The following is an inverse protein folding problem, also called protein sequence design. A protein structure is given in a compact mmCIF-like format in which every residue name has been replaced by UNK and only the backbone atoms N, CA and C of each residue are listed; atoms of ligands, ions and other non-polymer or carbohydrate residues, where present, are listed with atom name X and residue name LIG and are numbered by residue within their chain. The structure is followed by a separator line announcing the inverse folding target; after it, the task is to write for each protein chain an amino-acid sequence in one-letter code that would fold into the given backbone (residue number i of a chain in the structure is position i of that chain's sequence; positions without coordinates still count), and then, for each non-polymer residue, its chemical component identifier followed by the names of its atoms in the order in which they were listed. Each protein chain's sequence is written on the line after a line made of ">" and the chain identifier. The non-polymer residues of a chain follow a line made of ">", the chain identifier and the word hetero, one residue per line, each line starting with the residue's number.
data_IF_400001031073
#
_entry.id   IF_400001031073
#
_cell.length_a   1.000
_cell.length_b   1.000
_cell.length_c   1.000
_cell.angle_alpha   90.00
_cell.angle_beta   90.00
_cell.angle_gamma   90.00
#
_symmetry.space_group_name_H-M   'P 1'
#
loop_
_entity.id
_entity.type
_entity.pdbx_description
1 polymer ?
#
# COMPACT_ATOMS: atom_id res chain seq x y z
N UNK A 1 -25.55 -0.13 23.83
CA UNK A 1 -26.26 -1.53 24.02
C UNK A 1 -28.18 -1.27 23.18
N UNK A 2 -28.42 0.16 23.25
CA UNK A 2 -29.85 0.16 22.40
C UNK A 2 -30.04 -0.38 20.71
N UNK A 3 -29.29 -0.06 20.55
CA UNK A 3 -28.81 -0.49 19.27
C UNK A 3 -28.87 -1.85 18.34
N UNK A 4 -28.20 -2.92 19.21
CA UNK A 4 -27.87 -4.07 19.18
C UNK A 4 -29.27 -5.10 19.15
N UNK A 5 -30.27 -5.03 19.66
CA UNK A 5 -31.55 -5.68 19.41
C UNK A 5 -32.33 -5.76 18.01
N UNK A 6 -31.59 -4.64 17.48
CA UNK A 6 -32.72 -4.57 16.37
C UNK A 6 -31.70 -4.84 14.85
N UNK A 7 -30.54 -5.58 15.48
CA UNK A 7 -29.84 -6.10 14.34
C UNK A 7 -29.72 -8.10 14.61
N UNK A 8 -29.84 -8.45 16.07
CA UNK A 8 -30.10 -9.60 16.31
C UNK A 8 -30.72 -10.44 15.93
N UNK A 9 -30.97 -11.94 15.85
CA UNK A 9 -32.32 -12.42 15.74
C UNK A 9 -33.68 -11.97 15.72
N UNK A 10 -34.72 -11.80 14.84
CA UNK A 10 -35.61 -11.25 15.45
C UNK A 10 -36.15 -9.77 14.95
N UNK A 11 -34.79 -8.99 14.79
CA UNK A 11 -34.80 -7.69 15.00
C UNK A 11 -35.00 -6.74 13.36
N UNK A 12 -35.36 -6.45 12.84
CA UNK A 12 -35.52 -5.37 12.08
C UNK A 12 -34.57 -5.20 10.75
N UNK A 13 -33.35 -5.59 11.21
CA UNK A 13 -31.88 -5.73 10.22
C UNK A 13 -30.74 -6.57 10.80
N UNK A 14 -31.55 -8.02 10.86
CA UNK A 14 -31.01 -9.28 10.89
C UNK A 14 -29.94 -9.22 10.01
N UNK A 15 -30.89 -9.19 8.77
CA UNK A 15 -29.21 -9.09 7.45
C UNK A 15 -28.18 -8.39 7.60
N UNK A 16 -28.21 -7.44 8.40
CA UNK A 16 -27.06 -6.46 8.18
C UNK A 16 -26.01 -6.52 9.95
N UNK A 17 -26.24 -8.08 10.30
CA UNK A 17 -26.28 -8.04 11.48
C UNK A 17 -23.98 -8.59 11.21
N UNK A 18 -24.21 -8.87 10.24
CA UNK A 18 -22.27 -9.04 9.95
C UNK A 18 -21.78 -7.70 10.00
N UNK A 19 -22.58 -6.67 9.54
CA UNK A 19 -21.80 -5.20 9.63
C UNK A 19 -21.91 -4.88 10.89
N UNK A 20 -22.74 -4.38 11.23
CA UNK A 20 -22.96 -4.28 13.02
C UNK A 20 -21.69 -4.97 13.69
N UNK A 21 -21.70 -6.10 13.76
CA UNK A 21 -20.69 -6.92 14.32
C UNK A 21 -19.22 -6.79 14.16
N UNK A 22 -19.03 -6.37 12.59
CA UNK A 22 -17.78 -6.10 12.27
C UNK A 22 -17.57 -5.17 13.24
N UNK A 23 -18.31 -3.56 13.06
CA UNK A 23 -18.22 -2.65 14.11
C UNK A 23 -17.97 -2.58 15.40
N UNK A 24 -19.36 -3.39 16.27
CA UNK A 24 -18.82 -3.69 17.43
C UNK A 24 -17.36 -4.11 17.83
N UNK A 25 -17.05 -4.98 17.02
CA UNK A 25 -15.76 -6.36 17.58
C UNK A 25 -14.55 -5.23 16.57
N UNK A 26 -14.67 -4.41 16.31
CA UNK A 26 -13.43 -3.33 15.55
C UNK A 26 -13.11 -2.21 17.08
N UNK A 27 -14.78 -1.78 17.67
CA UNK A 27 -13.96 -0.92 18.93
C UNK A 27 -14.25 -1.38 20.08
N UNK A 28 -14.70 -2.44 20.22
CA UNK A 28 -14.74 -3.42 22.04
C UNK A 28 -14.02 -4.91 21.36
N UNK A 29 -13.54 -5.34 22.03
CA UNK A 29 -13.26 -7.31 22.11
C UNK A 29 -14.42 -8.23 21.98
N UNK A 30 -14.09 -8.73 21.16
CA UNK A 30 -15.23 -9.56 21.26
C UNK A 30 -15.52 -10.87 22.92
N UNK A 31 -17.01 -10.46 23.17
CA UNK A 31 -17.13 -11.05 24.26
C UNK A 31 -17.79 -12.48 24.54
N UNK A 32 -17.38 -13.42 23.03
CA UNK A 32 -17.92 -15.15 22.99
C UNK A 32 -17.04 -15.22 23.51
N UNK A 33 -17.68 -16.22 24.65
CA UNK A 33 -17.67 -17.32 25.31
C UNK A 33 -17.49 -18.78 24.96
N UNK A 34 -17.16 -20.01 24.96
CA UNK A 34 -17.75 -21.32 25.25
C UNK A 34 -18.45 -21.41 25.97
N UNK A 35 -19.72 -22.46 25.67
CA UNK A 35 -21.02 -22.18 26.59
C UNK A 35 -20.51 -24.00 27.06
N UNK A 36 -19.73 -24.82 26.70
CA UNK A 36 -19.41 -26.39 27.24
C UNK A 36 -17.77 -26.15 26.72
N UNK A 37 -16.96 -26.89 27.91
CA UNK A 37 -15.69 -27.10 27.25
C UNK A 37 -14.98 -26.33 27.34
N UNK A 38 -13.03 -26.05 27.56
CA UNK A 38 -12.45 -25.44 27.89
C UNK A 38 -12.86 -24.39 26.98
N UNK A 39 -13.12 -22.56 27.53
CA UNK A 39 -12.36 -21.42 26.60
C UNK A 39 -11.15 -21.28 26.37
N UNK A 40 -10.81 -21.32 25.43
CA UNK A 40 -9.09 -20.84 24.65
C UNK A 40 -9.74 -19.36 23.91
N UNK A 41 -8.52 -18.88 24.04
CA UNK A 41 -8.75 -17.19 23.45
C UNK A 41 -7.19 -17.08 23.15
N UNK A 42 -7.33 -16.80 22.26
CA UNK A 42 -5.41 -15.99 21.12
C UNK A 42 -5.17 -14.47 22.13
N UNK A 43 -4.04 -14.54 22.34
CA UNK A 43 -3.47 -13.31 22.73
C UNK A 43 -3.96 -11.75 22.35
N UNK A 44 -3.65 -12.24 21.15
CA UNK A 44 -4.16 -11.08 19.67
C UNK A 44 -4.81 -11.43 19.03
N UNK A 45 -5.87 -10.61 18.78
CA UNK A 45 -6.98 -10.76 17.68
C UNK A 45 -6.64 -10.01 16.66
N UNK A 46 -6.89 -11.04 15.29
CA UNK A 46 -6.70 -10.80 14.14
C UNK A 46 -7.25 -9.43 13.39
N UNK A 47 -8.11 -8.27 13.95
CA UNK A 47 -8.09 -6.95 14.04
C UNK A 47 -6.95 -6.16 14.65
N UNK A 48 -6.44 -6.67 15.75
CA UNK A 48 -5.79 -5.79 16.21
C UNK A 48 -3.91 -6.16 15.46
N UNK A 49 -3.56 -7.41 14.87
CA UNK A 49 -2.78 -7.98 14.03
C UNK A 49 -2.83 -6.71 13.00
N UNK A 50 -4.25 -6.37 12.49
CA UNK A 50 -4.16 -5.79 10.98
C UNK A 50 -3.79 -4.40 11.30
N UNK A 51 -4.20 -4.13 12.49
CA UNK A 51 -3.94 -2.56 12.61
C UNK A 51 -2.44 -2.29 12.94
N UNK A 52 -1.70 -3.20 13.72
CA UNK A 52 -0.25 -3.05 14.13
C UNK A 52 0.15 -3.20 12.98
N UNK A 53 0.04 -3.92 11.37
CA UNK A 53 0.51 -3.63 10.07
C UNK A 53 -0.07 -2.10 9.55
N UNK A 54 -1.05 -1.53 9.55
CA UNK A 54 -1.45 -0.50 9.66
C UNK A 54 -0.50 0.33 10.01
N UNK A 55 -0.49 0.46 11.48
CA UNK A 55 0.88 1.18 11.97
C UNK A 55 2.00 1.38 11.27
N UNK A 56 2.71 0.02 11.36
CA UNK A 56 3.91 -0.06 10.66
C UNK A 56 4.24 0.63 9.20
N UNK A 57 2.94 0.74 8.27
CA UNK A 57 3.14 1.31 7.34
C UNK A 57 2.88 3.11 7.39
N UNK A 58 2.62 3.34 8.59
CA UNK A 58 2.52 4.46 8.90
C UNK A 58 3.45 5.70 8.43
N UNK A 59 5.23 5.13 8.82
CA UNK A 59 6.36 5.70 8.48
C UNK A 59 6.49 6.61 7.05
N UNK A 60 6.33 5.09 6.21
CA UNK A 60 6.84 5.21 4.85
C UNK A 60 5.55 6.14 3.64
N UNK A 61 4.08 5.58 4.91
CA UNK A 61 2.62 6.79 3.96
C UNK A 61 3.16 8.20 4.27
N UNK A 62 3.13 8.36 5.54
CA UNK A 62 3.91 10.04 6.17
C UNK A 62 4.87 10.35 5.32
N UNK A 63 6.00 9.86 4.86
CA UNK A 63 7.27 10.43 4.66
C UNK A 63 6.84 10.26 2.90
N UNK A 64 5.97 9.36 2.42
CA UNK A 64 5.50 9.64 0.97
C UNK A 64 4.36 10.66 0.61
N UNK A 65 3.86 11.25 1.50
CA UNK A 65 2.73 12.18 1.34
C UNK A 65 3.58 13.53 1.27
N UNK A 66 4.69 13.98 1.89
CA UNK A 66 5.72 14.54 2.34
C UNK A 66 6.52 14.79 0.64
N UNK A 67 7.04 13.53 0.32
CA UNK A 67 7.56 13.53 -0.51
C UNK A 67 7.12 14.00 -2.14
N UNK A 68 5.70 13.45 -1.92
CA UNK A 68 4.59 14.02 -3.44
C UNK A 68 4.91 15.63 -3.07
N UNK A 69 4.63 16.06 -2.35
CA UNK A 69 4.34 17.42 -2.17
C UNK A 69 5.94 18.23 -1.93
N UNK A 70 6.79 17.80 -2.06
CA UNK A 70 8.24 18.12 -2.18
C UNK A 70 8.59 18.45 -3.76
N UNK A 71 8.21 17.06 -4.01
CA UNK A 71 8.58 17.16 -6.06
C UNK A 71 7.55 18.01 -6.76
N UNK A 72 6.30 18.22 -6.39
CA UNK A 72 5.62 18.80 -6.96
C UNK A 72 6.14 20.64 -6.74
N UNK A 73 6.65 20.68 -5.60
CA UNK A 73 6.78 22.36 -5.70
C UNK A 73 8.37 22.26 -6.14
N UNK A 74 9.16 21.51 -6.18
CA UNK A 74 10.35 21.45 -7.16
C UNK A 74 10.11 21.28 -8.23
N UNK A 75 8.81 20.75 -8.67
CA UNK A 75 8.61 20.77 -10.61
C UNK A 75 8.06 22.28 -10.60
N UNK A 76 7.72 22.96 -10.18
CA UNK A 76 7.16 24.39 -10.48
C UNK A 76 7.96 25.24 -10.14
N UNK A 77 9.03 25.19 -9.52
CA UNK A 77 9.88 26.09 -9.18
C UNK A 77 9.63 27.02 -7.92
N UNK A 78 9.04 26.36 -7.45
CA UNK A 78 8.48 27.24 -6.19
C UNK A 78 8.64 26.74 -4.81
N UNK A 79 9.44 28.07 -3.80
CA UNK A 79 9.29 27.81 -2.47
C UNK A 79 8.72 26.85 -1.46
N UNK A 80 9.15 26.41 -0.80
CA UNK A 80 8.39 25.14 -0.11
C UNK A 80 8.86 25.13 1.49
N UNK A 81 8.02 24.79 2.56
CA UNK A 81 7.96 24.59 4.10
C UNK A 81 7.72 23.63 3.81
N UNK A 82 8.73 22.64 5.01
CA UNK A 82 8.07 21.12 5.46
C UNK A 82 6.32 21.18 5.66
N UNK A 83 5.67 21.58 6.38
CA UNK A 83 4.18 21.77 6.45
C UNK A 83 3.56 21.38 5.03
N UNK A 84 3.89 22.95 4.14
CA UNK A 84 3.17 22.94 2.75
C UNK A 84 3.15 21.85 1.84
N UNK A 85 4.86 21.22 2.09
CA UNK A 85 4.69 19.87 0.99
C UNK A 85 4.21 18.79 1.72
N UNK A 86 4.11 18.80 2.97
CA UNK A 86 3.35 17.84 3.84
C UNK A 86 1.88 18.03 3.44
N UNK A 87 1.02 18.59 3.75
CA UNK A 87 -0.34 19.53 3.38
C UNK A 87 -0.52 19.20 2.17
N UNK A 88 0.42 19.11 0.97
CA UNK A 88 0.01 19.18 -0.55
C UNK A 88 -0.21 17.78 -0.53
N UNK A 89 0.64 17.14 -0.37
CA UNK A 89 0.63 15.57 -0.61
C UNK A 89 -0.41 14.93 -0.21
N UNK A 90 -0.72 14.91 1.53
CA UNK A 90 -2.17 14.97 1.98
C UNK A 90 -2.90 14.90 1.25
N UNK A 91 -3.58 16.03 1.34
CA UNK A 91 -4.50 16.47 0.08
C UNK A 91 -4.72 15.52 -1.24
N UNK A 92 -3.95 15.52 -1.59
CA UNK A 92 -3.26 14.43 -2.77
C UNK A 92 -3.71 12.93 -2.73
N UNK A 93 -3.29 12.68 -1.30
CA UNK A 93 -3.66 11.18 -0.93
C UNK A 93 -4.85 10.74 -0.19
N UNK A 94 -5.11 11.93 0.37
CA UNK A 94 -6.56 11.18 0.84
C UNK A 94 -8.01 10.72 0.26
N UNK A 95 -8.05 11.64 -0.73
CA UNK A 95 -8.90 11.02 -1.54
C UNK A 95 -9.09 9.15 -2.00
N UNK A 96 -8.37 9.37 -2.66
CA UNK A 96 -7.12 7.57 -2.95
C UNK A 96 -7.50 7.04 -1.72
N UNK A 97 -7.22 7.11 -0.39
CA UNK A 97 -7.72 6.12 0.35
C UNK A 97 -8.92 6.32 0.79
N UNK A 98 -9.81 7.66 0.79
CA UNK A 98 -10.84 7.29 0.68
C UNK A 98 -11.72 6.45 -0.10
N UNK A 99 -11.82 6.29 -1.35
CA UNK A 99 -12.29 5.84 -2.41
C UNK A 99 -11.34 4.18 -2.06
N UNK A 100 -10.50 3.71 -1.85
CA UNK A 100 -9.78 2.36 -1.54
C UNK A 100 -10.48 1.57 -0.66
N UNK A 101 -10.80 2.71 0.69
CA UNK A 101 -11.73 1.76 2.10
C UNK A 101 -13.32 1.97 1.25
N UNK A 102 -13.61 3.16 0.73
CA UNK A 102 -14.89 3.02 0.35
C UNK A 102 -15.85 2.49 -0.14
N UNK A 103 -14.96 1.75 -1.33
CA UNK A 103 -15.31 0.89 -2.64
C UNK A 103 -15.20 -0.42 -1.64
N UNK A 104 -14.09 -0.50 -1.48
CA UNK A 104 -13.35 -2.20 -1.36
C UNK A 104 -14.22 -2.45 0.14
N UNK A 105 -14.42 -1.81 1.37
CA UNK A 105 -15.35 -2.05 2.45
C UNK A 105 -16.60 -2.06 1.87
N UNK A 106 -17.24 -1.53 1.05
CA UNK A 106 -18.71 -1.80 0.74
C UNK A 106 -19.16 -2.94 -0.05
N UNK A 107 -18.12 -3.23 -1.00
CA UNK A 107 -17.91 -4.85 -1.57
C UNK A 107 -18.30 -5.89 -0.63
N UNK A 108 -17.02 -5.57 0.23
CA UNK A 108 -16.78 -6.93 1.19
C UNK A 108 -17.96 -6.65 2.81
N UNK A 109 -18.39 -6.27 2.84
CA UNK A 109 -20.05 -6.03 3.60
C UNK A 109 -20.75 -6.20 2.46
N UNK A 110 -20.98 -6.02 1.09
CA UNK A 110 -22.02 -7.00 0.17
C UNK A 110 -22.18 -8.47 0.47
N UNK A 111 -20.77 -9.24 0.53
CA UNK A 111 -20.31 -9.78 -0.26
C UNK A 111 -20.74 -10.86 1.55
N UNK A 112 -20.23 -10.26 2.75
CA UNK A 112 -20.47 -11.12 3.70
C UNK A 112 -21.96 -10.93 4.44
N UNK A 113 -22.75 -9.73 4.07
CA UNK A 113 -23.98 -9.69 4.26
C UNK A 113 -24.78 -11.19 3.08
N UNK A 114 -24.12 -10.69 1.64
CA UNK A 114 -25.32 -12.00 1.05
C UNK A 114 -24.92 -13.59 1.39
N UNK A 115 -23.66 -13.75 1.64
CA UNK A 115 -23.32 -15.32 2.27
C UNK A 115 -23.38 -15.58 3.85
N UNK A 116 -23.83 -14.52 4.19
CA UNK A 116 -24.01 -14.52 6.17
C UNK A 116 -23.16 -15.43 6.76
N UNK A 117 -21.73 -14.81 6.52
CA UNK A 117 -20.43 -15.04 7.35
C UNK A 117 -20.16 -13.47 8.10
N UNK A 118 -19.02 -13.56 8.87
CA UNK A 118 -18.46 -12.53 9.33
C UNK A 118 -17.55 -11.04 8.45
N UNK A 119 -17.16 -10.20 8.98
CA UNK A 119 -16.43 -9.25 7.41
C UNK A 119 -14.78 -9.62 8.19
N UNK A 120 -14.66 -10.06 7.36
CA UNK A 120 -12.51 -10.15 7.68
C UNK A 120 -11.99 -9.14 7.16
N UNK A 121 -10.98 -9.17 8.90
CA UNK A 121 -10.48 -7.46 8.67
C UNK A 121 -9.23 -7.22 7.85
N UNK A 122 -8.77 -8.49 6.78
CA UNK A 122 -7.42 -8.40 6.00
C UNK A 122 -7.59 -6.94 4.95
N UNK A 123 -8.95 -6.47 4.50
CA UNK A 123 -9.24 -5.55 3.76
C UNK A 123 -8.90 -4.40 4.37
N UNK A 124 -8.27 -3.97 5.82
CA UNK A 124 -8.04 -2.69 6.33
C UNK A 124 -6.22 -2.87 5.99
N UNK A 125 -5.73 -3.98 5.53
CA UNK A 125 -4.68 -3.80 5.08
C UNK A 125 -4.29 -3.54 3.61
N UNK A 126 -5.06 -4.24 3.01
CA UNK A 126 -5.29 -4.20 1.52
C UNK A 126 -5.74 -2.88 1.11
N UNK A 127 -6.63 -2.40 1.55
CA UNK A 127 -7.11 -1.17 1.36
C UNK A 127 -6.26 0.48 1.95
N UNK A 128 -5.22 0.22 2.61
CA UNK A 128 -4.21 0.95 2.55
C UNK A 128 -2.78 1.12 1.64
N UNK A 129 -2.63 -0.54 1.25
CA UNK A 129 -1.39 -0.94 0.19
C UNK A 129 -2.04 0.19 -0.97
N UNK A 130 -3.36 -0.37 -1.89
CA UNK A 130 -4.13 0.05 -2.82
C UNK A 130 -3.14 1.65 -3.05
N UNK A 131 -3.73 2.49 -3.03
CA UNK A 131 -3.29 4.07 -2.94
C UNK A 131 -1.89 4.33 -2.55
N UNK A 132 -1.27 3.44 -2.12
CA UNK A 132 0.84 3.42 -1.65
C UNK A 132 1.30 3.00 -2.84
N UNK A 133 0.53 2.21 -3.64
CA UNK A 133 1.38 1.63 -5.09
C UNK A 133 0.61 2.20 -5.72
N UNK A 134 -0.28 3.10 -6.21
CA UNK A 134 -0.68 3.87 -7.61
C UNK A 134 -0.32 4.93 -7.45
N UNK A 135 0.03 5.86 -8.34
CA UNK A 135 0.28 6.62 -9.10
C UNK A 135 -0.48 7.93 -8.42
N UNK A 136 0.17 9.15 -8.19
CA UNK A 136 -0.78 10.41 -7.11
C UNK A 136 -2.03 10.56 -8.43
N UNK A 137 -1.51 10.96 -9.60
CA UNK A 137 -2.65 11.13 -10.61
C UNK A 137 -3.67 10.60 -11.21
N UNK A 138 -3.68 9.02 -10.82
CA UNK A 138 -4.43 8.46 -11.42
C UNK A 138 -5.98 8.96 -10.93
N UNK A 139 -6.62 9.01 -11.70
CA UNK A 139 -8.11 9.42 -12.11
C UNK A 139 -9.38 8.33 -10.85
N UNK A 140 -9.62 9.20 -10.00
CA UNK A 140 -10.47 8.72 -8.93
C UNK A 140 -11.35 7.96 -9.33
N UNK A 141 -11.96 7.66 -10.80
CA UNK A 141 -12.66 6.44 -11.35
C UNK A 141 -11.95 5.48 -11.96
N UNK A 142 -10.87 5.19 -12.14
CA UNK A 142 -9.98 4.33 -12.41
C UNK A 142 -9.43 3.31 -11.30
N UNK A 143 -9.92 4.41 -10.29
CA UNK A 143 -9.12 3.76 -9.12
C UNK A 143 -10.15 2.69 -7.99
N UNK A 144 -11.26 3.04 -8.70
CA UNK A 144 -13.17 2.25 -7.99
C UNK A 144 -12.86 1.37 -9.02
N UNK A 145 -12.99 1.35 -10.23
CA UNK A 145 -12.89 0.18 -10.90
C UNK A 145 -11.85 -1.07 -11.28
N UNK A 146 -10.62 -0.75 -10.56
CA UNK A 146 -9.56 -1.43 -10.11
C UNK A 146 -9.96 -2.18 -8.80
N UNK A 147 -10.17 -0.99 -7.69
CA UNK A 147 -10.38 -1.79 -6.56
C UNK A 147 -11.96 -2.68 -6.51
N UNK A 148 -12.75 -2.54 -7.58
CA UNK A 148 -14.04 -3.39 -7.63
C UNK A 148 -13.06 -4.33 -8.36
N UNK A 149 -12.50 -4.20 -9.54
CA UNK A 149 -11.61 -5.94 -10.15
C UNK A 149 -11.45 -7.09 -9.03
N UNK A 150 -10.14 -5.79 -8.30
CA UNK A 150 -9.30 -6.61 -7.27
C UNK A 150 -9.99 -7.43 -6.33
N UNK A 151 -10.52 -6.74 -5.62
CA UNK A 151 -11.77 -7.14 -4.50
C UNK A 151 -12.50 -8.48 -5.07
N UNK A 152 -13.24 -7.96 -6.17
CA UNK A 152 -14.46 -9.17 -6.64
C UNK A 152 -13.50 -10.42 -6.79
N UNK A 153 -12.61 -9.89 -8.12
CA UNK A 153 -11.82 -10.97 -9.08
C UNK A 153 -10.42 -11.57 -8.20
N UNK A 154 -10.08 -11.14 -7.81
CA UNK A 154 -8.71 -11.22 -7.06
C UNK A 154 -9.05 -11.13 -5.54
N UNK A 155 -10.16 -11.46 -4.77
CA UNK A 155 -10.27 -12.31 -3.70
C UNK A 155 -11.64 -12.74 -3.27
N UNK A 156 -12.68 -12.22 -3.75
CA UNK A 156 -14.11 -12.58 -3.48
C UNK A 156 -14.77 -13.70 -4.19
N UNK A 157 -14.18 -13.76 -5.15
CA UNK A 157 -14.58 -14.88 -6.17
C UNK A 157 -13.93 -16.48 -5.31
N UNK A 158 -12.68 -16.40 -4.92
CA UNK A 158 -12.06 -17.36 -4.44
C UNK A 158 -12.49 -17.70 -2.80
N UNK A 159 -13.05 -16.60 -2.15
CA UNK A 159 -13.79 -16.94 -1.15
C UNK A 159 -13.54 -16.27 0.09
N UNK A 160 -13.05 -15.16 -0.49
CA UNK A 160 -12.55 -14.48 0.80
C UNK A 160 -10.79 -14.19 0.88
N UNK A 161 -10.75 -13.37 2.27
CA UNK A 161 -9.31 -13.63 3.09
C UNK A 161 -8.95 -14.78 3.69
N UNK A 162 -7.84 -15.01 3.05
CA UNK A 162 -7.06 -16.30 3.58
C UNK A 162 -6.96 -17.38 1.96
N UNK A 163 -8.22 -17.12 1.36
CA UNK A 163 -8.56 -17.83 0.18
C UNK A 163 -7.92 -17.45 -1.48
N UNK A 164 -7.52 -16.11 -0.91
CA UNK A 164 -7.69 -15.69 -2.31
C UNK A 164 -6.06 -16.06 -2.92
N UNK A 165 -6.07 -16.30 -4.20
CA UNK A 165 -4.74 -16.88 -4.88
C UNK A 165 -3.87 -15.61 -4.99
N UNK A 166 -4.12 -14.63 -5.85
CA UNK A 166 -3.79 -13.29 -5.80
C UNK A 166 -3.88 -12.40 -4.32
N UNK A 167 -2.76 -11.36 -4.57
CA UNK A 167 -2.68 -10.36 -3.56
C UNK A 167 -3.80 -9.09 -4.46
N UNK A 168 -4.71 -8.62 -3.53
CA UNK A 168 -6.00 -7.59 -4.40
C UNK A 168 -5.15 -6.53 -4.66
N UNK A 169 -4.31 -5.84 -4.04
CA UNK A 169 -3.65 -4.59 -4.15
C UNK A 169 -2.77 -4.21 -5.34
N UNK A 170 -1.84 -5.72 -5.39
CA UNK A 170 -1.23 -6.05 -7.20
C UNK A 170 -2.32 -5.99 -7.92
N UNK A 171 -3.45 -7.23 -7.80
CA UNK A 171 -3.70 -7.04 -8.79
C UNK A 171 -4.95 -6.15 -9.32
N UNK A 172 -5.00 -4.74 -8.38
CA UNK A 172 -5.61 -3.97 -8.86
C UNK A 172 -4.68 -2.66 -9.95
N UNK A 173 -3.33 -2.83 -9.13
CA UNK A 173 -1.69 -1.87 -10.21
C UNK A 173 -1.98 -2.69 -11.42
N UNK A 174 -1.86 -4.05 -11.18
CA UNK A 174 -1.76 -4.58 -12.45
C UNK A 174 -2.87 -4.24 -13.45
N UNK A 175 -4.05 -4.94 -13.21
CA UNK A 175 -4.90 -4.01 -14.03
C UNK A 175 -5.19 -3.00 -14.69
N UNK A 176 -4.67 -1.84 -13.72
CA UNK A 176 -4.25 -0.73 -14.30
C UNK A 176 -3.55 -0.31 -15.47
N UNK A 177 -2.12 -1.17 -14.84
CA UNK A 177 -1.08 -1.21 -15.79
C UNK A 177 -1.20 -1.71 -17.12
N UNK A 178 -2.38 -3.01 -17.21
CA UNK A 178 -2.47 -3.42 -18.85
C UNK A 178 -3.79 -2.83 -19.51
N UNK A 179 -4.74 -2.42 -18.18
CA UNK A 179 -5.73 -1.17 -19.18
C UNK A 179 -5.37 0.30 -19.45
N UNK A 180 -5.17 0.35 -18.97
CA UNK A 180 -4.80 2.18 -18.82
C UNK A 180 -2.90 2.44 -18.44
N UNK A 181 -2.21 1.92 -19.45
CA UNK A 181 -0.94 2.39 -19.58
C UNK A 181 0.24 3.37 -19.27
N UNK A 182 -0.86 4.53 -19.87
CA UNK A 182 -0.50 5.60 -20.13
C UNK A 182 -0.55 6.83 -19.12
N UNK A 183 -1.29 6.03 -17.82
CA UNK A 183 -1.58 6.55 -16.37
C UNK A 183 -0.60 5.90 -15.71
N UNK A 184 -0.10 4.59 -15.66
CA UNK A 184 0.27 3.90 -14.88
C UNK A 184 2.06 3.90 -15.03
N UNK A 185 2.88 4.11 -16.10
CA UNK A 185 4.17 4.34 -16.75
C UNK A 185 4.27 5.63 -17.49
N UNK A 186 5.50 6.26 -17.10
CA UNK A 186 6.10 7.27 -18.03
C UNK A 186 6.55 8.26 -17.02
N UNK A 187 7.61 9.36 -17.66
CA UNK A 187 8.31 10.16 -16.98
C UNK A 187 7.72 11.30 -15.71
N UNK A 188 6.33 11.60 -15.99
CA UNK A 188 5.11 12.34 -14.96
C UNK A 188 4.14 11.92 -14.21
N UNK A 189 3.88 10.20 -14.30
CA UNK A 189 3.47 9.64 -13.50
C UNK A 189 3.47 9.77 -11.80
N UNK A 190 4.65 9.93 -11.39
CA UNK A 190 5.15 10.17 -10.23
C UNK A 190 4.92 11.39 -9.41
N UNK A 191 4.71 12.56 -10.27
CA UNK A 191 5.30 13.98 -10.35
C UNK A 191 3.96 14.94 -10.55
N UNK A 192 2.75 15.12 -9.51
CA UNK A 192 1.75 15.90 -9.79
C UNK A 192 2.33 17.50 -10.20
N UNK A 193 1.75 17.83 -11.10
CA UNK A 193 2.47 19.20 -11.84
C UNK A 193 0.82 20.11 -11.47
N UNK A 194 -0.46 19.86 -11.49
CA UNK A 194 -1.77 20.67 -11.46
C UNK A 194 -1.72 21.26 -12.35
N UNK A 195 -1.10 20.91 -14.03
CA UNK A 195 -1.43 21.49 -15.21
C UNK A 195 -0.50 22.79 -15.12
N UNK A 196 0.86 23.19 -13.97
CA UNK A 196 1.09 24.22 -13.86
C UNK A 196 2.31 24.11 -14.70
N UNK A 197 3.05 25.02 -15.13
CA UNK A 197 4.13 25.54 -15.86
C UNK A 197 5.42 24.64 -14.96
N UNK A 198 6.01 23.49 -15.89
CA UNK A 198 7.02 22.50 -15.31
C UNK A 198 8.16 23.86 -15.45
N UNK A 199 9.77 23.92 -14.85
CA UNK A 199 10.56 24.03 -14.64
C UNK A 199 11.27 23.42 -16.20
N UNK A 200 11.83 24.39 -16.69
CA UNK A 200 13.15 24.06 -18.29
C UNK A 200 13.72 23.04 -17.71
N UNK A 201 14.04 21.44 -18.07
CA UNK A 201 14.92 20.57 -18.00
C UNK A 201 14.97 19.75 -16.50
N UNK A 202 13.64 19.78 -15.77
CA UNK A 202 12.79 18.98 -14.46
C UNK A 202 12.62 17.75 -15.58
N UNK A 203 12.82 16.49 -15.05
CA UNK A 203 12.40 15.38 -15.02
C UNK A 203 11.85 14.68 -13.77
N UNK A 204 11.08 14.10 -13.99
CA UNK A 204 9.82 13.33 -13.25
C UNK A 204 10.69 11.80 -13.43
N UNK A 205 11.04 11.55 -14.12
CA UNK A 205 11.58 9.68 -14.34
C UNK A 205 12.32 9.06 -13.07
N UNK A 206 12.25 8.06 -13.00
CA UNK A 206 12.16 7.54 -11.66
C UNK A 206 14.32 6.58 -12.48
N UNK A 207 14.78 6.45 -11.00
CA UNK A 207 16.29 6.26 -11.43
C UNK A 207 15.84 4.90 -12.33
N UNK A 208 15.38 3.99 -11.68
CA UNK A 208 15.33 2.72 -12.75
C UNK A 208 14.92 3.36 -14.44
N UNK A 209 13.97 3.97 -14.28
CA UNK A 209 13.30 4.62 -15.68
C UNK A 209 14.86 5.25 -16.97
N UNK A 210 15.28 6.06 -15.98
CA UNK A 210 16.61 6.66 -16.44
C UNK A 210 17.79 5.79 -16.81
N UNK A 211 18.25 4.33 -15.94
CA UNK A 211 19.19 3.51 -16.57
C UNK A 211 18.50 2.25 -17.16
N UNK A 212 16.88 2.30 -17.72
CA UNK A 212 16.33 1.23 -18.26
C UNK A 212 16.72 2.55 -19.82
N UNK A 213 16.94 3.95 -19.90
CA UNK A 213 17.21 4.35 -20.87
C UNK A 213 18.58 4.37 -21.60
N UNK A 214 19.32 4.32 -20.64
CA UNK A 214 20.99 3.77 -20.66
C UNK A 214 21.56 5.70 -20.13
N UNK A 215 20.67 5.94 -18.82
CA UNK A 215 20.85 7.40 -18.60
C UNK A 215 21.80 6.91 -17.10
N UNK A 216 23.36 7.19 -17.05
CA UNK A 216 23.73 6.70 -15.99
C UNK A 216 23.18 7.23 -14.61
N UNK A 217 23.12 6.92 -13.69
CA UNK A 217 22.45 7.40 -12.57
C UNK A 217 23.76 7.60 -11.50
N UNK A 218 23.29 8.60 -10.87
CA UNK A 218 24.90 9.46 -10.11
C UNK A 218 24.93 9.04 -8.77
N UNK A 219 25.94 8.23 -8.38
CA UNK A 219 25.88 7.39 -7.28
C UNK A 219 26.39 8.19 -5.95
N UNK A 220 26.64 9.45 -6.61
CA UNK A 220 26.65 10.32 -5.02
C UNK A 220 25.21 10.72 -4.30
N UNK A 221 24.38 10.08 -5.45
CA UNK A 221 23.15 10.36 -4.72
C UNK A 221 22.45 9.33 -3.41
N UNK A 222 23.56 7.96 -3.68
CA UNK A 222 23.03 6.86 -2.56
C UNK A 222 21.81 7.06 -1.65
N UNK A 223 22.50 8.49 -0.49
CA UNK A 223 21.39 8.73 0.69
C UNK A 223 20.36 9.51 0.38
N UNK A 224 20.25 10.40 -0.49
CA UNK A 224 19.43 10.39 -1.58
C UNK A 224 18.12 9.24 -1.62
N UNK A 225 18.55 7.92 -2.19
CA UNK A 225 17.78 7.20 -2.75
C UNK A 225 17.38 6.40 -1.48
N UNK A 226 18.04 5.94 -0.54
CA UNK A 226 17.82 5.60 0.64
C UNK A 226 17.03 6.00 1.83
N UNK A 227 17.08 7.26 1.86
CA UNK A 227 15.71 8.20 2.39
C UNK A 227 14.71 8.51 1.12
N UNK A 228 14.95 8.26 0.32
CA UNK A 228 13.60 8.34 -0.36
C UNK A 228 13.55 9.54 -1.15
N UNK A 229 14.08 10.67 -1.38
CA UNK A 229 13.78 11.40 -2.15
C UNK A 229 13.98 11.46 -3.78
N UNK A 230 13.09 10.46 -4.39
CA UNK A 230 12.88 10.30 -5.20
C UNK A 230 11.78 10.50 -6.13
N UNK A 231 11.14 10.50 -7.01
CA UNK A 231 10.15 9.82 -8.16
C UNK A 231 9.93 8.39 -7.57
N UNK A 232 8.54 8.24 -7.27
CA UNK A 232 8.07 6.85 -7.22
C UNK A 232 6.86 6.86 -6.56
N UNK A 233 6.42 5.62 -6.76
CA UNK A 233 5.19 5.51 -5.34
C UNK A 233 5.10 5.78 -4.43
N UNK A 234 4.31 6.17 -3.73
CA UNK A 234 3.92 6.91 -2.43
C UNK A 234 4.29 5.98 -1.15
N UNK A 235 4.11 4.44 -1.38
CA UNK A 235 4.94 3.39 -0.47
C UNK A 235 6.36 3.06 -0.33
N UNK A 236 6.65 3.17 -1.71
CA UNK A 236 7.89 2.90 -1.70
C UNK A 236 9.53 3.38 -2.00
N UNK A 237 8.93 4.80 -2.23
CA UNK A 237 10.52 5.66 -2.40
C UNK A 237 11.61 6.09 -1.20
N UNK A 238 10.96 5.80 0.11
CA UNK A 238 11.69 5.40 1.53
C UNK A 238 12.48 3.96 1.82
N UNK A 239 13.07 3.86 1.93
CA UNK A 239 13.96 2.52 2.31
C UNK A 239 14.05 2.78 3.84
N UNK A 240 14.15 3.60 3.91
CA UNK A 240 14.15 4.32 5.68
C UNK A 240 13.12 4.33 6.39
N UNK A 241 12.29 4.54 5.67
CA UNK A 241 10.82 4.67 6.49
C UNK A 241 9.91 3.43 6.46
N UNK A 242 10.17 2.17 5.43
CA UNK A 242 9.97 0.85 5.55
C UNK A 242 10.84 -0.17 6.83
N UNK A 243 11.76 0.29 6.53
CA UNK A 243 12.50 -0.31 7.85
C UNK A 243 12.16 -0.36 8.66
N UNK A 244 11.83 0.80 8.98
CA UNK A 244 11.40 1.54 10.70
C UNK A 244 9.81 0.71 10.46
N UNK A 245 8.98 0.68 9.28
CA UNK A 245 8.01 -0.70 9.49
C UNK A 245 8.34 -2.09 10.08
N UNK A 246 9.14 -2.32 9.46
CA UNK A 246 9.92 -3.53 9.55
C UNK A 246 10.60 -3.94 10.75
N UNK A 247 10.84 -2.72 11.30
CA UNK A 247 11.08 -2.90 13.01
C UNK A 247 10.34 -3.27 13.46
N UNK A 248 9.22 -2.25 13.78
CA UNK A 248 7.78 -2.22 14.18
C UNK A 248 7.14 -3.87 14.17
N UNK A 249 6.85 -4.17 13.00
CA UNK A 249 6.77 -5.46 13.05
C UNK A 249 7.10 -7.02 13.45
N UNK A 250 8.73 -6.90 13.38
CA UNK A 250 9.44 -7.81 14.00
C UNK A 250 9.04 -7.49 15.97
N UNK A 251 9.15 -6.48 16.27
CA UNK A 251 9.38 -6.50 17.44
C UNK A 251 7.76 -6.10 17.85
N UNK A 252 6.95 -6.54 17.35
CA UNK A 252 4.94 -6.91 17.49
C UNK A 252 5.12 -8.26 17.74
N UNK A 253 6.42 -9.00 16.69
CA UNK A 253 6.21 -10.52 16.95
C UNK A 253 4.74 -10.56 15.38
N UNK A 254 4.34 -9.93 14.82
CA UNK A 254 3.86 -10.28 14.01
C UNK A 254 4.69 -10.46 12.49
N UNK A 255 5.12 -9.48 12.06
CA UNK A 255 7.04 -9.81 11.19
C UNK A 255 7.69 -11.14 11.45
N UNK A 256 8.00 -11.97 10.68
CA UNK A 256 9.07 -12.89 10.55
C UNK A 256 10.17 -12.26 10.40
N UNK A 257 11.19 -12.23 11.09
CA UNK A 257 12.10 -11.48 10.11
C UNK A 257 13.57 -12.42 9.84
N UNK A 258 12.99 -13.93 10.04
CA UNK A 258 13.36 -14.85 9.37
C UNK A 258 12.98 -14.60 7.83
N UNK A 259 11.88 -14.29 7.65
CA UNK A 259 11.25 -14.38 6.14
C UNK A 259 11.86 -13.28 5.45
N UNK A 260 11.86 -12.09 6.54
CA UNK A 260 12.03 -10.60 5.86
C UNK A 260 14.13 -10.71 5.49
N UNK A 261 14.69 -11.58 6.02
CA UNK A 261 15.92 -11.26 6.09
C UNK A 261 16.33 -12.61 4.70
N UNK A 262 15.79 -13.82 4.47
CA UNK A 262 15.86 -14.75 3.16
C UNK A 262 15.34 -14.15 2.17
N UNK A 263 14.65 -12.90 1.90
CA UNK A 263 13.68 -12.26 0.86
C UNK A 263 15.23 -11.30 0.69
N UNK A 264 15.63 -10.63 1.32
CA UNK A 264 16.87 -9.41 1.24
C UNK A 264 18.14 -10.19 1.18
N UNK A 265 18.01 -11.37 1.43
CA UNK A 265 19.45 -12.50 0.95
C UNK A 265 19.67 -12.86 -0.25
N UNK A 266 18.22 -13.17 -0.78
CA UNK A 266 17.60 -14.06 -2.40
C UNK A 266 17.98 -13.05 -3.11
N UNK A 267 17.30 -11.36 -2.81
CA UNK A 267 17.72 -10.44 -3.95
C UNK A 267 18.59 -9.75 -3.82
N UNK A 268 19.46 -9.76 -3.04
CA UNK A 268 21.06 -9.57 -3.29
C UNK A 268 22.04 -10.35 -3.90
N UNK A 269 21.68 -11.80 -3.63
CA UNK A 269 22.22 -13.15 -4.35
C UNK A 269 21.99 -12.73 -6.27
N UNK A 270 20.87 -12.59 -6.10
CA UNK A 270 20.45 -12.55 -7.77
C UNK A 270 20.87 -11.22 -8.32
N UNK A 271 21.02 -10.12 -7.55
CA UNK A 271 21.86 -8.63 -8.02
C UNK A 271 22.93 -9.05 -8.18
N UNK A 272 23.90 -10.07 -8.00
CA UNK A 272 25.29 -10.01 -7.81
C UNK A 272 25.25 -11.09 -9.00
N UNK A 273 24.28 -11.99 -9.14
CA UNK A 273 23.95 -12.88 -10.57
C UNK A 273 24.12 -11.54 -11.67
N UNK A 274 23.23 -11.03 -11.51
CA UNK A 274 22.96 -9.83 -12.82
C UNK A 274 24.46 -9.02 -12.91
N UNK A 275 25.17 -8.95 -11.97
CA UNK A 275 26.07 -8.03 -12.58
C UNK A 275 26.98 -9.16 -12.95
N UNK A 276 27.35 -10.10 -12.55
CA UNK A 276 28.42 -10.98 -13.82
C UNK A 276 27.97 -11.21 -15.07
N UNK A 277 26.63 -11.21 -15.14
CA UNK A 277 26.31 -11.21 -16.74
C UNK A 277 26.80 -10.19 -17.17
N UNK A 278 26.04 -8.68 -16.75
CA UNK A 278 26.22 -7.33 -17.14
C UNK A 278 25.75 -7.35 -18.40
N UNK A 279 24.88 -7.69 -18.94
CA UNK A 279 24.25 -7.50 -20.18
C UNK A 279 23.91 -6.00 -20.90
N UNK A 280 23.32 -5.15 -19.63
CA UNK A 280 22.69 -3.81 -20.01
C UNK A 280 22.79 -3.25 -18.44
N UNK A 281 22.86 -1.68 -18.31
CA UNK A 281 22.93 -1.26 -17.58
C UNK A 281 22.43 -0.95 -15.79
N UNK A 282 21.48 -1.52 -16.38
CA UNK A 282 20.07 -1.88 -15.05
C UNK A 282 21.01 -3.34 -14.48
N UNK A 283 21.88 -4.19 -15.18
CA UNK A 283 22.37 -5.19 -15.02
C UNK A 283 23.51 -5.06 -14.00
N UNK A 284 24.30 -3.48 -14.45
CA UNK A 284 25.38 -3.24 -14.21
C UNK A 284 25.42 -2.47 -12.56
N UNK A 285 24.35 -2.41 -12.59
CA UNK A 285 23.87 -1.49 -11.17
C UNK A 285 24.33 -2.50 -9.89
N UNK A 286 25.12 -1.61 -8.82
CA UNK A 286 25.83 -2.26 -7.43
C UNK A 286 24.62 -2.99 -6.73
N UNK A 287 24.76 -4.04 -6.27
CA UNK A 287 23.52 -5.12 -5.61
C UNK A 287 22.43 -4.51 -4.74
N UNK A 288 23.44 -3.87 -3.51
CA UNK A 288 22.52 -2.85 -2.56
C UNK A 288 21.60 -1.99 -3.48
N UNK A 289 22.26 -1.44 -4.54
CA UNK A 289 20.78 -0.37 -5.03
C UNK A 289 19.97 -0.98 -5.14
N UNK A 290 19.86 -2.49 -6.49
CA UNK A 290 18.57 -2.88 -6.28
C UNK A 290 17.64 -3.15 -5.30
N UNK A 291 18.36 -3.80 -4.30
CA UNK A 291 17.41 -3.65 -2.87
C UNK A 291 16.55 -1.77 -2.62
N UNK A 292 17.50 -0.99 -2.56
CA UNK A 292 16.94 0.56 -2.49
C UNK A 292 16.21 1.12 -3.20
N UNK A 293 16.40 0.76 -4.50
CA UNK A 293 15.60 1.48 -5.63
C UNK A 293 14.54 0.95 -6.25
N UNK A 294 14.67 -0.62 -6.30
CA UNK A 294 13.68 -1.50 -7.14
C UNK A 294 12.41 -1.60 -6.13
N UNK A 295 12.11 -0.92 -4.88
CA UNK A 295 10.66 -1.30 -4.27
C UNK A 295 10.60 -2.46 -3.61
N UNK A 296 11.91 -3.32 -3.02
CA UNK A 296 12.19 -4.33 -2.74
C UNK A 296 12.08 -4.14 -1.61
N UNK A 297 11.98 -3.23 -0.45
CA UNK A 297 12.00 -3.63 0.61
C UNK A 297 10.87 -3.11 1.28
N UNK A 298 10.04 -2.82 0.15
CA UNK A 298 8.23 -2.64 0.15
C UNK A 298 7.47 -4.06 0.31
#
# INVERSE_FOLDING_TARGET
>A
NTVKPHFIKGGKLERMYPAYDAFETFLFVPDHTTQKGSHIRDAIDLKRTMITVLIALMPALLFGMWNVGQLHFIAIGESFTLMKAFTYGALKMLPLIAISYGVGLSIEFTFAISRGHSVNEGYLVTGMLIPMIMPIDVPLWMLVVSVIFAVIIGKEVFGGTGMNILNPALTARAFLFFAYPSFMSGDKVWINTDNGTVVNGFSGATPLADLAANIPVDMSLIGSFFLGNIPGSIGETSTFAILLGAVILIFTGIGSWRTMLSVFIGGYIMSLLFNLWGINELMLLPAHLHLILGGFAF
#
